data_IF_858748466638
#
_entry.id   IF_858748466638
#
_cell.length_a   1.000
_cell.length_b   1.000
_cell.length_c   1.000
_cell.angle_alpha   90.00
_cell.angle_beta   90.00
_cell.angle_gamma   90.00
#
_symmetry.space_group_name_H-M   'P 1'
#
loop_
_entity.id
_entity.type
_entity.pdbx_description
1 polymer ?
#
# COMPACT_ATOMS: atom_id res chain seq x y z
N UNK A 1 5.24 22.46 -5.47
CA UNK A 1 5.31 21.08 -5.37
C UNK A 1 4.41 19.94 -6.30
N UNK A 2 5.44 18.64 -6.51
CA UNK A 2 4.96 17.62 -7.37
C UNK A 2 4.48 16.64 -6.90
N UNK A 3 3.67 15.73 -6.62
CA UNK A 3 2.56 14.67 -5.99
C UNK A 3 2.75 13.65 -6.69
N UNK A 4 3.10 12.51 -6.35
CA UNK A 4 3.00 11.29 -7.60
C UNK A 4 2.03 10.20 -6.47
N UNK A 5 1.29 9.73 -7.30
CA UNK A 5 0.14 8.62 -6.44
C UNK A 5 0.68 7.40 -7.21
N UNK A 6 0.92 6.05 -6.66
CA UNK A 6 1.30 4.97 -7.35
C UNK A 6 0.35 4.13 -6.80
N UNK A 7 -0.37 2.95 -8.02
CA UNK A 7 -0.91 1.65 -7.72
C UNK A 7 -0.19 0.74 -8.21
N UNK A 8 -0.39 -0.06 -7.74
CA UNK A 8 0.24 -1.73 -8.42
C UNK A 8 -1.23 -2.41 -8.21
N UNK A 9 -1.26 -3.33 -9.90
CA UNK A 9 -2.30 -4.39 -9.89
C UNK A 9 -1.55 -5.40 -10.56
N UNK A 10 -1.86 -6.31 -10.46
CA UNK A 10 -1.16 -7.65 -11.05
C UNK A 10 -2.17 -8.35 -10.78
N UNK A 11 -1.71 -9.78 -11.93
CA UNK A 11 -2.83 -10.79 -12.26
C UNK A 11 -4.45 -10.80 -12.61
N UNK A 12 -4.48 -11.86 -13.17
CA UNK A 12 -5.68 -12.02 -13.84
C UNK A 12 -7.28 -11.68 -13.52
N UNK A 13 -7.08 -12.11 -11.88
CA UNK A 13 -8.43 -11.75 -11.14
C UNK A 13 -8.42 -10.06 -10.87
N UNK A 14 -7.41 -9.40 -10.64
CA UNK A 14 -7.71 -8.02 -10.20
C UNK A 14 -7.63 -7.01 -11.53
N UNK A 15 -6.86 -7.84 -12.77
CA UNK A 15 -6.89 -6.90 -14.00
C UNK A 15 -8.74 -7.22 -14.60
N UNK A 16 -8.75 -8.19 -14.40
CA UNK A 16 -10.11 -8.47 -14.89
C UNK A 16 -11.61 -7.74 -14.61
N UNK A 17 -11.28 -7.29 -13.14
CA UNK A 17 -11.85 -6.39 -12.60
C UNK A 17 -12.05 -4.93 -12.61
N UNK A 18 -10.77 -4.51 -13.47
CA UNK A 18 -10.90 -3.22 -13.91
C UNK A 18 -10.84 -3.11 -15.41
N UNK A 19 -11.55 -4.17 -16.29
CA UNK A 19 -11.63 -4.09 -17.73
C UNK A 19 -13.29 -4.02 -17.69
N UNK A 20 -13.97 -3.26 -16.58
CA UNK A 20 -15.36 -3.62 -16.96
C UNK A 20 -16.26 -2.45 -17.73
N UNK A 21 -17.18 -3.11 -18.73
CA UNK A 21 -17.81 -2.46 -19.30
C UNK A 21 -18.72 -0.97 -18.66
N UNK A 22 -18.77 0.13 -19.71
CA UNK A 22 -19.40 1.69 -19.30
C UNK A 22 -20.01 1.16 -18.47
N UNK A 23 -20.55 2.23 -17.23
CA UNK A 23 -21.42 1.90 -16.36
C UNK A 23 -21.07 0.80 -15.09
N UNK A 24 -20.27 -0.14 -15.08
CA UNK A 24 -19.77 -1.01 -14.02
C UNK A 24 -18.54 -0.60 -13.05
N UNK A 25 -18.57 -0.30 -11.93
CA UNK A 25 -17.51 0.58 -11.08
C UNK A 25 -16.47 -0.45 -10.87
N UNK A 26 -15.14 -0.54 -11.73
CA UNK A 26 -14.07 -1.47 -11.20
C UNK A 26 -13.09 -1.20 -9.85
N UNK A 27 -12.96 -1.49 -9.90
CA UNK A 27 -11.81 -2.21 -8.33
C UNK A 27 -11.40 -1.14 -8.45
N UNK A 28 -10.40 -0.37 -8.71
CA UNK A 28 -9.58 0.99 -9.39
C UNK A 28 -10.46 2.02 -8.93
N UNK A 29 -11.83 2.11 -9.14
CA UNK A 29 -12.05 3.56 -9.17
C UNK A 29 -12.87 3.83 -8.01
N UNK A 30 -13.01 3.49 -7.08
CA UNK A 30 -12.96 4.32 -5.64
C UNK A 30 -11.87 5.27 -5.53
N UNK A 31 -10.41 4.70 -5.45
CA UNK A 31 -9.41 4.90 -5.50
C UNK A 31 -9.03 5.93 -6.39
N UNK A 32 -9.11 5.81 -7.52
CA UNK A 32 -8.73 6.33 -8.74
C UNK A 32 -9.86 8.34 -8.50
N UNK A 33 -10.77 8.03 -8.47
CA UNK A 33 -11.89 8.88 -7.98
C UNK A 33 -11.78 9.76 -6.83
N UNK A 34 -11.16 8.91 -6.05
CA UNK A 34 -11.06 9.80 -4.56
C UNK A 34 -9.80 10.43 -4.86
N UNK A 35 -8.57 9.96 -5.49
CA UNK A 35 -7.52 10.62 -5.68
C UNK A 35 -8.14 11.62 -6.60
N UNK A 36 -8.47 11.64 -7.95
CA UNK A 36 -8.57 12.98 -8.42
C UNK A 36 -9.19 14.30 -8.13
N UNK A 37 -10.49 13.68 -7.04
CA UNK A 37 -11.71 14.72 -5.71
C UNK A 37 -10.41 15.57 -5.25
N UNK A 38 -8.93 14.42 -4.37
CA UNK A 38 -8.66 15.72 -3.44
C UNK A 38 -6.92 15.82 -3.92
N UNK A 39 -6.54 15.48 -4.80
CA UNK A 39 -5.29 15.97 -5.42
C UNK A 39 -5.31 15.44 -7.02
N UNK A 40 -6.22 16.54 -7.57
CA UNK A 40 -6.65 17.02 -8.91
C UNK A 40 -5.22 17.35 -10.08
N UNK A 41 -4.37 17.19 -9.27
CA UNK A 41 -2.96 17.76 -10.09
C UNK A 41 -1.68 16.89 -9.69
N UNK A 42 -2.41 15.63 -9.09
CA UNK A 42 -0.80 14.47 -8.63
C UNK A 42 -0.81 13.70 -10.47
N UNK A 43 0.32 13.32 -10.19
CA UNK A 43 0.43 12.57 -11.53
C UNK A 43 0.33 11.08 -10.87
N UNK A 44 -0.36 10.36 -11.60
CA UNK A 44 -0.76 8.97 -11.15
C UNK A 44 -0.01 7.85 -12.05
N UNK A 45 0.31 6.96 -11.32
CA UNK A 45 0.93 6.32 -11.85
C UNK A 45 1.01 4.57 -11.74
N UNK A 46 0.92 3.59 -12.67
CA UNK A 46 0.10 2.16 -12.41
C UNK A 46 1.02 1.49 -12.72
N UNK A 47 1.07 0.76 -12.01
CA UNK A 47 2.81 -0.72 -12.44
C UNK A 47 1.28 -2.21 -12.40
N UNK A 48 1.64 -2.91 -13.57
CA UNK A 48 0.43 -3.91 -13.85
C UNK A 48 1.25 -4.92 -14.86
N UNK A 49 0.63 -6.23 -14.73
CA UNK A 49 1.06 -6.73 -15.74
C UNK A 49 -0.25 -7.03 -17.45
N UNK A 50 -1.07 -6.38 -16.97
CA UNK A 50 -2.27 -6.18 -17.84
C UNK A 50 -2.39 -4.56 -18.65
N UNK A 51 -1.97 -4.51 -19.97
CA UNK A 51 -1.33 -3.26 -20.38
C UNK A 51 -2.92 -2.42 -20.84
N UNK A 52 -3.75 -3.45 -20.71
CA UNK A 52 -5.69 -2.70 -21.84
C UNK A 52 -5.91 -1.64 -20.11
N UNK A 53 -5.31 -1.47 -18.75
CA UNK A 53 -5.99 -1.22 -17.89
C UNK A 53 -6.08 0.20 -18.54
N UNK A 54 -4.90 0.96 -19.40
CA UNK A 54 -4.20 2.36 -19.66
C UNK A 54 -5.61 2.87 -20.72
N UNK A 55 -6.10 2.03 -20.91
CA UNK A 55 -7.09 2.35 -22.26
C UNK A 55 -8.43 2.46 -21.22
N UNK A 56 -8.70 2.42 -19.62
CA UNK A 56 -9.94 2.81 -18.92
C UNK A 56 -8.74 4.08 -18.00
N UNK A 57 -8.06 3.78 -18.04
CA UNK A 57 -7.54 5.12 -17.29
C UNK A 57 -7.02 5.74 -18.13
N UNK A 58 -6.82 6.69 -18.77
CA UNK A 58 -6.20 7.72 -20.01
C UNK A 58 -5.34 8.56 -19.53
N UNK A 59 -5.22 9.08 -17.90
CA UNK A 59 -4.25 9.89 -17.58
C UNK A 59 -3.76 9.18 -15.89
N UNK A 60 -3.41 7.86 -16.46
CA UNK A 60 -2.92 7.69 -15.56
C UNK A 60 -1.55 6.98 -16.15
N UNK A 61 -0.31 6.94 -16.17
CA UNK A 61 1.20 6.29 -16.24
C UNK A 61 0.80 5.00 -15.98
N UNK A 62 0.61 4.68 -17.34
CA UNK A 62 0.73 2.98 -16.97
C UNK A 62 2.07 2.65 -17.42
N UNK A 63 2.76 1.38 -16.71
CA UNK A 63 3.92 0.90 -16.31
C UNK A 63 3.36 -0.79 -16.50
N UNK A 64 3.91 -1.39 -18.13
CA UNK A 64 3.96 -2.41 -17.58
C UNK A 64 4.89 -3.14 -17.49
N UNK A 65 5.28 -4.45 -16.56
CA UNK A 65 5.64 -4.90 -15.95
C UNK A 65 6.23 -6.62 -16.62
N UNK A 66 7.06 -6.72 -17.04
CA UNK A 66 7.00 -8.44 -17.51
C UNK A 66 7.46 -8.96 -16.43
N UNK A 67 6.64 -9.64 -16.06
CA UNK A 67 6.77 -10.36 -14.72
C UNK A 67 7.27 -11.43 -14.30
N UNK A 68 7.40 -12.03 -15.81
CA UNK A 68 8.36 -13.68 -16.26
C UNK A 68 9.73 -13.28 -16.17
N UNK A 69 10.17 -11.85 -16.58
CA UNK A 69 11.63 -11.71 -16.48
C UNK A 69 11.76 -10.78 -15.26
N UNK A 70 10.91 -9.85 -14.98
CA UNK A 70 11.29 -9.10 -13.96
C UNK A 70 10.76 -9.15 -12.46
N UNK A 71 10.23 -10.44 -12.40
CA UNK A 71 9.74 -10.03 -11.19
C UNK A 71 9.86 -11.19 -10.26
N UNK A 72 10.53 -10.94 -8.97
CA UNK A 72 11.44 -11.57 -8.06
C UNK A 72 10.24 -13.01 -7.30
N UNK A 73 9.12 -12.85 -7.77
CA UNK A 73 8.17 -14.16 -7.33
C UNK A 73 7.80 -14.83 -8.29
N UNK A 74 7.48 -16.40 -7.52
CA UNK A 74 6.88 -17.26 -9.02
C UNK A 74 5.13 -16.78 -9.08
N UNK A 75 5.01 -17.06 -10.23
CA UNK A 75 4.23 -16.94 -10.54
C UNK A 75 3.07 -17.76 -10.17
N UNK A 76 3.48 -19.34 -9.61
CA UNK A 76 2.88 -20.18 -9.11
C UNK A 76 2.35 -20.46 -7.62
N UNK A 77 2.84 -19.18 -7.00
CA UNK A 77 2.57 -18.93 -5.97
C UNK A 77 1.17 -18.60 -5.76
N UNK A 78 0.27 -18.80 -4.77
CA UNK A 78 -1.03 -18.23 -4.45
C UNK A 78 -1.29 -16.82 -4.50
N UNK A 79 -0.33 -16.24 -3.79
CA UNK A 79 -0.23 -14.82 -3.33
C UNK A 79 0.32 -14.08 -3.91
N UNK A 80 0.84 -14.78 -5.07
CA UNK A 80 1.92 -13.97 -6.26
C UNK A 80 1.45 -12.36 -6.54
N UNK A 81 0.23 -11.92 -7.02
CA UNK A 81 -0.03 -10.95 -7.48
C UNK A 81 -0.33 -10.12 -6.34
N UNK A 82 -0.03 -10.45 -5.00
CA UNK A 82 -0.45 -9.29 -4.11
C UNK A 82 1.03 -8.88 -3.97
N UNK A 83 1.51 -10.01 -3.68
CA UNK A 83 3.68 -9.74 -3.49
C UNK A 83 3.85 -8.75 -4.86
N UNK A 84 3.52 -8.86 -5.94
CA UNK A 84 3.81 -7.94 -6.90
C UNK A 84 3.19 -6.84 -6.64
N UNK A 85 1.75 -6.59 -6.00
CA UNK A 85 1.75 -4.95 -5.89
C UNK A 85 2.50 -4.48 -4.81
N UNK A 86 2.73 -5.17 -3.53
CA UNK A 86 3.55 -4.75 -2.41
C UNK A 86 4.56 -4.49 -2.76
N UNK A 87 5.43 -5.07 -4.06
CA UNK A 87 6.59 -4.58 -4.69
C UNK A 87 6.77 -4.09 -5.45
N UNK A 88 6.01 -4.05 -6.11
CA UNK A 88 5.74 -2.62 -7.57
C UNK A 88 5.58 -1.62 -6.67
N UNK A 89 4.85 -0.88 -5.76
CA UNK A 89 4.30 -0.05 -5.00
C UNK A 89 5.84 0.53 -4.22
N UNK A 90 6.65 -0.01 -3.50
CA UNK A 90 7.87 0.38 -3.26
C UNK A 90 8.85 0.51 -4.50
N UNK A 91 9.01 0.06 -5.43
CA UNK A 91 9.54 0.17 -6.65
C UNK A 91 9.16 1.50 -7.02
N UNK A 92 8.08 1.85 -7.64
CA UNK A 92 7.53 2.96 -7.59
C UNK A 92 7.62 4.07 -7.05
N UNK A 93 7.79 4.21 -5.47
CA UNK A 93 8.24 5.42 -4.42
C UNK A 93 9.77 5.58 -4.73
N UNK A 94 10.73 5.04 -4.85
CA UNK A 94 12.12 4.78 -4.94
C UNK A 94 12.32 5.59 -6.30
N UNK A 95 11.36 5.11 -7.22
CA UNK A 95 11.59 6.02 -8.72
C UNK A 95 10.96 6.70 -8.78
N UNK A 96 10.47 7.14 -8.13
CA UNK A 96 9.72 8.79 -8.50
C UNK A 96 10.87 9.56 -8.11
N UNK A 97 10.33 11.33 -9.40
CA UNK A 97 10.78 11.94 -8.68
C UNK A 97 10.05 13.05 -8.07
N UNK A 98 9.02 13.46 -7.92
CA UNK A 98 8.02 14.39 -7.08
C UNK A 98 8.41 14.73 -6.16
N UNK A 99 8.53 15.65 -5.23
CA UNK A 99 8.55 15.88 -4.22
C UNK A 99 8.14 14.62 -3.09
N UNK A 100 6.93 14.44 -3.31
CA UNK A 100 6.60 13.48 -1.88
C UNK A 100 5.52 12.23 -3.13
N UNK A 101 6.04 11.15 -2.63
CA UNK A 101 5.43 10.20 -2.93
C UNK A 101 4.60 9.51 -2.77
N UNK A 102 3.48 8.93 -2.60
CA UNK A 102 2.07 7.92 -2.32
C UNK A 102 2.24 6.81 -3.38
N UNK A 103 2.54 5.62 -2.22
CA UNK A 103 1.65 4.45 -2.90
C UNK A 103 0.33 4.17 -2.59
N UNK A 104 -0.55 3.26 -2.37
CA UNK A 104 -1.65 2.73 -1.49
C UNK A 104 -2.09 1.78 -2.94
N UNK A 105 -2.95 0.70 -1.70
CA UNK A 105 -3.67 -0.40 -2.37
C UNK A 105 -4.86 0.19 -3.53
N UNK A 106 -5.30 -0.63 -4.47
CA UNK A 106 -6.05 0.08 -5.49
C UNK A 106 -7.77 0.16 -5.20
N UNK A 107 -7.89 -0.20 -4.10
CA UNK A 107 -9.34 -0.58 -3.30
C UNK A 107 -9.24 0.57 -1.65
N UNK A 108 -8.50 1.34 -2.01
CA UNK A 108 -8.62 2.80 -0.86
C UNK A 108 -9.14 3.45 -1.08
N UNK A 109 -10.05 4.03 -0.37
CA UNK A 109 -10.03 5.43 -0.89
C UNK A 109 -10.36 6.75 0.10
N UNK A 110 -10.07 8.08 -0.23
CA UNK A 110 -9.99 9.29 0.89
C UNK A 110 -11.41 9.82 0.86
N UNK A 111 -11.61 9.30 2.26
CA UNK A 111 -13.03 10.34 2.66
C UNK A 111 -12.94 11.56 3.38
N UNK A 112 -11.59 12.62 3.71
CA UNK A 112 -11.69 13.64 3.85
C UNK A 112 -10.43 14.23 3.71
N UNK A 113 -10.80 15.95 3.10
CA UNK A 113 -9.81 16.75 3.25
C UNK A 113 -8.60 16.71 4.57
N UNK A 114 -8.62 16.23 5.24
CA UNK A 114 -7.20 15.95 6.14
C UNK A 114 -6.26 15.37 5.01
N UNK A 115 -6.75 14.08 4.48
CA UNK A 115 -5.46 13.54 3.72
C UNK A 115 -4.45 14.63 3.26
N UNK A 116 -4.66 15.90 2.79
CA UNK A 116 -4.04 16.57 2.25
C UNK A 116 -2.86 17.10 3.08
N UNK A 117 -3.17 16.92 4.52
CA UNK A 117 -2.06 17.16 5.41
C UNK A 117 -0.97 15.89 5.52
N UNK A 118 -1.23 14.98 4.47
CA UNK A 118 -0.04 14.07 4.42
C UNK A 118 0.98 13.99 4.00
N UNK A 119 0.92 15.13 3.35
CA UNK A 119 1.82 15.90 1.96
C UNK A 119 2.83 16.71 3.02
N UNK A 120 2.52 17.81 4.38
CA UNK A 120 3.09 17.98 4.92
C UNK A 120 4.12 17.08 6.13
N UNK A 121 2.60 16.00 6.35
CA UNK A 121 3.45 15.23 7.70
C UNK A 121 4.47 13.80 7.15
N UNK A 122 4.30 13.72 5.78
CA UNK A 122 5.78 13.35 4.77
C UNK A 122 6.90 13.93 4.90
N UNK A 123 7.00 14.92 4.74
CA UNK A 123 8.00 16.21 4.62
C UNK A 123 8.55 16.13 5.88
N UNK A 124 7.93 16.24 6.75
CA UNK A 124 8.15 16.73 8.18
C UNK A 124 8.91 14.91 8.38
N UNK A 125 8.28 14.04 8.42
CA UNK A 125 8.51 12.69 9.20
C UNK A 125 9.87 11.52 7.64
N UNK A 126 9.83 12.36 6.67
CA UNK A 126 10.69 11.40 5.29
C UNK A 126 9.63 10.14 5.32
N UNK A 127 9.24 8.89 5.96
CA UNK A 127 8.22 8.23 5.70
C UNK A 127 7.07 7.81 6.57
N UNK A 128 5.82 8.26 6.06
CA UNK A 128 4.83 7.53 6.89
C UNK A 128 3.68 6.38 6.03
N UNK A 129 3.10 5.77 7.15
CA UNK A 129 2.57 4.49 7.10
C UNK A 129 1.44 4.26 7.85
N UNK A 130 -0.12 3.58 7.36
CA UNK A 130 -0.66 3.38 8.56
C UNK A 130 -0.73 2.54 9.40
N UNK A 131 -1.34 2.60 10.63
CA UNK A 131 -1.12 1.38 11.56
C UNK A 131 -1.88 0.22 11.32
N UNK A 132 -1.70 -0.85 11.54
CA UNK A 132 -1.84 -2.22 11.05
C UNK A 132 -3.15 -2.05 12.52
N UNK A 133 -4.42 -2.69 11.70
CA UNK A 133 -5.36 -2.78 12.37
C UNK A 133 -5.43 -4.43 13.44
N UNK A 134 -4.71 -5.75 12.37
CA UNK A 134 -4.75 -6.28 13.16
C UNK A 134 -3.29 -6.72 14.18
N UNK A 135 -3.50 -6.48 15.63
CA UNK A 135 -2.15 -5.84 16.38
C UNK A 135 -1.73 -7.96 16.76
N UNK A 136 -0.92 -8.45 16.90
CA UNK A 136 -0.72 -9.41 17.37
C UNK A 136 0.21 -9.52 18.29
N UNK A 137 -0.38 -9.81 19.13
CA UNK A 137 0.42 -10.06 20.97
C UNK A 137 -0.08 -11.65 21.00
N UNK A 138 0.57 -12.74 20.88
CA UNK A 138 0.52 -13.83 21.87
C UNK A 138 1.87 -13.73 22.66
N UNK A 139 1.54 -13.98 23.83
CA UNK A 139 2.12 -14.20 25.03
C UNK A 139 3.52 -14.73 24.52
N UNK A 140 3.78 -16.02 24.19
CA UNK A 140 4.57 -16.92 23.52
C UNK A 140 5.23 -16.70 22.43
N UNK A 141 5.34 -15.53 21.21
CA UNK A 141 6.23 -15.41 20.16
C UNK A 141 5.32 -13.95 19.50
N UNK A 142 6.25 -13.01 18.69
CA UNK A 142 5.13 -12.33 17.88
C UNK A 142 4.93 -12.96 16.60
N UNK A 143 3.59 -12.76 16.12
CA UNK A 143 2.87 -13.19 14.92
C UNK A 143 2.44 -11.86 14.37
N UNK A 144 2.92 -12.27 12.91
CA UNK A 144 1.93 -11.26 12.22
C UNK A 144 0.63 -12.42 11.29
N UNK A 145 -0.65 -11.79 11.93
CA UNK A 145 -1.27 -11.83 10.63
C UNK A 145 -1.77 -11.73 9.61
N UNK A 146 -1.37 -12.50 8.63
CA UNK A 146 -1.59 -12.19 7.07
C UNK A 146 -2.85 -13.09 6.41
N UNK A 147 -3.44 -12.56 5.64
CA UNK A 147 -4.35 -13.96 5.13
C UNK A 147 -4.39 -14.89 5.03
N UNK A 148 -3.21 -15.28 4.95
CA UNK A 148 -2.77 -17.11 5.15
C UNK A 148 -2.48 -17.82 6.65
N UNK A 149 -2.83 -16.51 7.45
CA UNK A 149 -2.78 -17.16 8.78
C UNK A 149 -1.15 -16.57 9.65
N UNK A 150 -1.15 -17.14 10.70
CA UNK A 150 -0.21 -15.96 11.65
C UNK A 150 1.19 -16.81 11.45
N UNK A 151 2.25 -15.76 11.07
CA UNK A 151 3.69 -16.27 11.16
C UNK A 151 4.59 -15.65 12.25
N UNK A 152 4.69 -17.23 12.49
CA UNK A 152 5.83 -16.88 13.80
C UNK A 152 6.93 -16.65 13.31
N UNK A 153 7.31 -15.44 14.10
CA UNK A 153 8.49 -14.15 13.60
C UNK A 153 10.04 -15.31 14.64
N UNK A 154 9.48 -15.92 15.38
CA UNK A 154 10.58 -16.57 16.27
C UNK A 154 11.39 -15.92 16.93
N UNK A 155 12.88 -16.19 16.27
CA UNK A 155 14.00 -15.80 16.90
C UNK A 155 14.78 -14.77 16.16
N UNK A 156 13.77 -13.95 15.41
CA UNK A 156 14.13 -12.69 14.69
C UNK A 156 14.54 -11.83 15.55
N UNK A 157 15.68 -11.10 15.66
CA UNK A 157 15.97 -9.53 16.09
C UNK A 157 15.23 -8.69 16.05
N UNK A 158 14.17 -9.03 14.76
CA UNK A 158 13.52 -7.45 14.79
C UNK A 158 11.77 -7.66 15.37
N UNK A 159 11.61 -8.56 16.24
CA UNK A 159 10.85 -9.45 17.28
C UNK A 159 10.69 -8.03 18.72
N UNK A 160 11.92 -7.45 18.79
CA UNK A 160 11.99 -6.18 19.54
C UNK A 160 11.14 -5.47 18.94
N UNK A 161 10.73 -5.52 17.73
CA UNK A 161 10.37 -3.74 17.62
C UNK A 161 9.16 -4.26 16.74
N UNK A 162 7.73 -4.47 17.88
CA UNK A 162 6.86 -4.86 17.40
C UNK A 162 6.34 -3.13 17.41
N UNK A 163 6.17 -3.52 16.33
CA UNK A 163 5.48 -1.92 14.88
C UNK A 163 4.34 -2.75 14.31
N UNK A 164 3.45 -1.95 14.79
CA UNK A 164 2.02 -2.56 14.08
C UNK A 164 1.63 -1.79 12.54
N UNK A 165 2.93 -1.70 12.08
CA UNK A 165 2.47 -1.34 10.19
C UNK A 165 2.12 -2.15 9.56
N UNK A 166 1.43 -1.54 8.42
CA UNK A 166 0.46 -2.06 7.38
C UNK A 166 1.09 -1.13 6.02
N UNK A 167 0.87 -1.76 5.26
CA UNK A 167 1.49 -1.69 3.96
C UNK A 167 0.40 -0.74 2.74
N UNK A 168 -0.97 -1.12 2.93
CA UNK A 168 -2.04 -0.67 2.41
C UNK A 168 -2.29 0.73 1.80
N UNK A 169 -1.19 1.73 2.35
CA UNK A 169 -0.49 2.38 2.01
C UNK A 169 0.76 2.98 1.94
N UNK A 170 1.76 3.88 1.64
CA UNK A 170 3.08 4.09 1.93
C UNK A 170 3.51 5.71 1.37
N UNK A 171 3.81 6.78 2.31
CA UNK A 171 3.95 7.81 1.41
C UNK A 171 5.37 7.94 1.94
N UNK A 172 6.10 9.15 1.20
CA UNK A 172 7.43 8.90 0.81
C UNK A 172 7.85 10.42 0.27
N UNK A 173 8.71 11.08 1.28
CA UNK A 173 9.94 12.25 1.19
C UNK A 173 11.09 11.88 -0.22
N UNK A 174 10.70 12.07 -1.49
CA UNK A 174 11.93 11.51 -2.26
C UNK A 174 13.12 11.88 -1.99
N UNK A 175 13.73 13.31 -1.49
CA UNK A 175 14.78 13.62 -1.06
C UNK A 175 15.63 13.41 0.29
N UNK A 176 14.75 12.57 1.04
CA UNK A 176 15.16 12.03 2.38
C UNK A 176 15.23 10.63 2.48
N UNK A 177 17.01 10.87 2.32
CA UNK A 177 17.68 9.50 2.63
C UNK A 177 17.71 9.11 3.19
N UNK A 178 17.37 9.11 4.40
CA UNK A 178 17.14 8.51 6.04
C UNK A 178 15.34 7.28 5.14
N UNK A 179 14.54 8.02 5.17
CA UNK A 179 13.72 7.42 4.44
C UNK A 179 13.90 6.22 3.04
N UNK A 180 13.96 6.85 1.95
CA UNK A 180 15.15 6.45 1.06
C UNK A 180 15.88 5.12 1.51
N UNK A 181 16.91 5.04 2.55
CA UNK A 181 16.92 3.87 3.26
C UNK A 181 16.65 2.35 3.73
N UNK A 182 15.28 3.55 4.35
CA UNK A 182 14.44 2.35 4.80
C UNK A 182 13.41 1.38 3.46
N UNK A 183 13.17 2.41 2.35
CA UNK A 183 12.39 1.62 1.26
C UNK A 183 13.69 0.63 0.70
N UNK A 184 14.64 1.57 0.19
CA UNK A 184 15.74 0.04 -0.30
C UNK A 184 15.35 -0.99 0.68
N UNK A 185 15.65 -0.89 1.91
CA UNK A 185 15.82 -2.01 2.64
C UNK A 185 14.62 -2.98 2.25
N UNK A 186 13.29 -2.02 2.61
CA UNK A 186 12.30 -2.89 2.30
C UNK A 186 12.14 -3.64 1.28
N UNK A 187 12.74 -2.99 0.42
CA UNK A 187 12.33 -3.53 -1.70
C UNK A 187 13.55 -4.87 -1.42
N UNK A 188 14.56 -4.98 -0.15
CA UNK A 188 15.32 -6.11 -0.13
C UNK A 188 14.85 -7.46 0.43
N UNK A 189 13.96 -6.59 1.48
CA UNK A 189 13.54 -7.82 2.50
C UNK A 189 12.24 -8.66 1.59
N UNK A 190 11.73 -7.62 0.28
CA UNK A 190 10.50 -8.81 -0.18
C UNK A 190 10.89 -9.38 -1.14
N UNK A 191 12.31 -8.86 -1.72
CA UNK A 191 12.72 -9.51 -3.27
C UNK A 191 13.65 -10.77 -3.10
N UNK A 192 14.69 -10.27 -1.83
CA UNK A 192 16.06 -11.46 -1.91
C UNK A 192 15.91 -12.05 -0.79
N UNK A 193 15.58 -11.35 0.67
CA UNK A 193 15.44 -11.89 1.72
C UNK A 193 14.70 -12.63 2.28
N UNK A 194 13.57 -12.65 1.89
CA UNK A 194 12.41 -13.19 2.14
C UNK A 194 11.28 -13.29 1.34
N UNK A 195 11.23 -13.65 -0.21
CA UNK A 195 10.55 -13.19 -1.18
C UNK A 195 9.10 -13.73 -1.13
N UNK A 196 8.98 -14.64 -0.32
CA UNK A 196 7.26 -15.16 -0.15
C UNK A 196 6.61 -15.20 1.09
N UNK A 197 7.11 -13.94 1.80
CA UNK A 197 6.19 -13.44 2.96
C UNK A 197 5.74 -11.65 2.62
N UNK A 198 4.13 -11.81 3.80
CA UNK A 198 3.87 -10.34 3.20
C UNK A 198 4.45 -9.03 4.27
N UNK A 199 4.23 -8.05 3.37
CA UNK A 199 4.93 -7.09 3.61
C UNK A 199 4.66 -6.44 4.97
N UNK A 200 3.97 -6.82 6.48
CA UNK A 200 3.74 -6.10 7.22
C UNK A 200 5.16 -6.49 8.12
N UNK A 201 5.60 -7.86 7.80
CA UNK A 201 6.56 -8.45 8.22
C UNK A 201 7.89 -7.70 8.05
N UNK A 202 7.92 -7.73 6.54
CA UNK A 202 9.20 -7.00 6.08
C UNK A 202 9.35 -5.86 6.77
N UNK A 203 8.29 -4.68 6.53
CA UNK A 203 8.25 -3.29 6.95
C UNK A 203 9.04 -3.46 8.70
N UNK A 204 8.38 -4.80 9.63
CA UNK A 204 9.18 -4.41 10.71
C UNK A 204 10.96 -4.93 10.72
N UNK A 205 10.95 -5.82 9.95
CA UNK A 205 12.72 -5.94 9.97
C UNK A 205 13.03 -5.07 9.05
N UNK A 206 12.64 -3.86 7.73
CA UNK A 206 13.50 -3.34 7.28
C UNK A 206 13.67 -2.27 8.05
N UNK A 207 12.74 -1.57 9.16
CA UNK A 207 13.07 -0.86 10.14
C UNK A 207 14.23 -1.00 11.03
N UNK A 208 14.05 -2.48 11.43
CA UNK A 208 15.38 -2.66 12.22
C UNK A 208 16.72 -2.85 11.64
N UNK A 209 16.53 -3.43 10.60
CA UNK A 209 18.48 -3.03 9.33
C UNK A 209 18.64 -2.00 9.24
N UNK A 210 17.50 -1.12 8.77
CA UNK A 210 17.85 0.05 8.62
C UNK A 210 18.16 1.35 9.00
N UNK A 211 17.79 1.21 10.62
CA UNK A 211 17.54 1.71 11.79
C UNK A 211 16.24 2.81 11.26
N UNK A 212 15.73 2.89 11.08
CA UNK A 212 14.98 3.76 10.43
C UNK A 212 13.47 3.25 10.93
N UNK A 213 12.57 4.05 11.37
CA UNK A 213 10.97 3.98 11.96
C UNK A 213 10.40 4.77 10.75
N UNK A 214 9.79 4.20 10.00
CA UNK A 214 8.23 4.89 9.88
C UNK A 214 7.62 5.48 10.74
N UNK A 215 7.14 6.60 10.62
CA UNK A 215 6.32 7.20 11.04
C UNK A 215 4.62 6.66 11.06
N UNK A 216 4.01 6.04 12.19
CA UNK A 216 3.07 5.46 11.89
C UNK A 216 1.50 6.20 12.25
N UNK A 217 0.91 6.31 11.59
CA UNK A 217 -0.45 7.26 11.06
C UNK A 217 -1.59 6.65 11.75
N UNK A 218 -2.21 7.54 13.11
CA UNK A 218 -3.16 7.26 13.64
C UNK A 218 -4.59 5.78 13.11
N UNK A 219 -4.98 5.89 13.35
CA UNK A 219 -6.33 4.69 12.51
C UNK A 219 -7.18 4.80 12.00
N UNK A 220 -7.35 6.37 11.96
CA UNK A 220 -8.44 7.08 10.88
C UNK A 220 -7.37 6.95 9.44
N UNK A 221 -6.34 6.82 9.33
CA UNK A 221 -5.57 6.76 8.17
C UNK A 221 -5.66 5.74 7.80
N UNK A 222 -6.16 4.52 8.10
CA UNK A 222 -6.02 3.12 7.93
C UNK A 222 -7.59 2.48 8.04
N UNK A 223 -8.46 2.83 8.20
CA UNK A 223 -10.15 2.51 8.46
C UNK A 223 -10.14 0.91 7.48
N UNK A 224 -9.60 -0.26 7.84
CA UNK A 224 -10.01 -1.36 7.51
C UNK A 224 -11.20 -2.15 8.49
N UNK A 225 -11.67 -3.17 8.49
CA UNK A 225 -12.74 -4.10 9.40
C UNK A 225 -12.69 -3.56 10.93
N UNK A 226 -11.44 -3.45 11.39
CA UNK A 226 -11.27 -3.52 12.69
C UNK A 226 -11.54 -2.33 13.50
N UNK A 227 -11.88 -0.89 12.81
CA UNK A 227 -11.68 0.58 12.80
C UNK A 227 -12.85 1.34 12.12
N UNK A 228 -13.59 0.11 12.15
CA UNK A 228 -15.47 0.97 11.73
C UNK A 228 -15.49 1.71 12.69
N UNK A 229 -16.06 2.87 12.46
CA UNK A 229 -16.38 3.97 13.37
C UNK A 229 -15.57 4.60 14.40
N UNK A 230 -14.42 4.43 14.06
CA UNK A 230 -13.52 5.10 14.70
C UNK A 230 -13.50 6.78 15.02
N UNK A 231 -14.03 7.55 14.08
CA UNK A 231 -14.68 8.79 13.93
C UNK A 231 -13.33 10.02 13.35
N UNK A 232 -13.66 10.52 12.24
CA UNK A 232 -12.85 11.36 11.45
C UNK A 232 -12.48 10.42 10.59
N UNK A 233 -12.52 9.52 10.06
CA UNK A 233 -12.26 8.49 9.14
C UNK A 233 -11.46 9.39 7.90
N UNK A 234 -10.23 9.31 7.20
CA UNK A 234 -9.33 9.76 6.40
C UNK A 234 -9.23 8.88 5.38
N UNK A 235 -8.65 7.78 5.56
CA UNK A 235 -8.68 6.61 4.13
C UNK A 235 -9.45 5.90 4.60
N UNK A 236 -9.93 5.00 3.65
CA UNK A 236 -10.93 4.19 4.09
C UNK A 236 -10.55 2.64 2.98
N UNK A 237 -10.18 1.39 3.89
CA UNK A 237 -10.47 -0.16 2.94
C UNK A 237 -11.16 -0.24 2.33
N UNK A 238 -11.59 0.06 1.15
CA UNK A 238 -13.02 -0.33 0.57
C UNK A 238 -13.15 -1.60 0.00
N UNK A 239 -11.90 -2.12 -0.10
CA UNK A 239 -12.14 -3.61 -0.45
C UNK A 239 -12.29 -4.63 0.84
N UNK A 240 -12.86 -3.99 2.08
CA UNK A 240 -13.46 -4.76 3.33
C UNK A 240 -14.96 -5.02 2.48
N UNK A 241 -15.30 -6.01 3.00
CA UNK A 241 -17.01 -5.92 2.47
C UNK A 241 -17.92 -4.73 3.50
N UNK A 242 -16.91 -5.02 5.21
CA UNK A 242 -17.83 -4.49 6.38
C UNK A 242 -17.27 -2.74 5.70
N UNK A 243 -16.41 -2.59 5.31
CA UNK A 243 -16.43 -0.73 5.01
C UNK A 243 -17.07 -0.59 4.26
N UNK A 244 -17.59 -1.42 2.78
CA UNK A 244 -18.45 -0.93 2.30
C UNK A 244 -19.79 -0.86 2.57
N UNK A 245 -19.66 -1.82 3.41
CA UNK A 245 -21.33 -2.12 3.86
C UNK A 245 -21.71 -0.07 4.84
N UNK A 246 -20.91 -0.48 5.78
CA UNK A 246 -20.70 1.18 7.07
C UNK A 246 -20.73 2.50 6.18
N UNK A 247 -20.21 2.41 5.19
CA UNK A 247 -20.29 3.98 4.88
C UNK A 247 -19.86 4.36 3.41
N UNK A 248 -20.49 3.33 2.69
CA UNK A 248 -20.66 3.54 1.03
C UNK A 248 -22.28 3.38 1.10
N UNK A 249 -23.23 2.15 1.70
CA UNK A 249 -24.21 1.75 1.68
C UNK A 249 -25.19 2.49 2.35
N UNK A 250 -24.69 3.28 2.93
CA UNK A 250 -25.90 3.86 4.09
C UNK A 250 -25.50 5.49 3.47
N UNK A 251 -24.76 5.98 2.58
CA UNK A 251 -24.96 6.91 1.91
C UNK A 251 -25.41 7.42 0.85
N UNK A 252 -26.09 6.22 -0.14
CA UNK A 252 -27.75 6.30 -0.91
C UNK A 252 -29.16 6.23 0.17
#
# INVERSE_FOLDING_TARGET
MELEIIFAEFGSNRNNNNKLEFGEMGRLDPTYLSVKQYFPKAKLTLYTDCPEIGDVYKDVEVRVVDVENDSPFSKEHSYWGWFCCDYYEICGLLQSKADVAISMDSDLMFASNEVKTLVDITKQFGVCVPTNERQLVKVDGIHTRGNNGDYYIGEDKSNGNILTYDLWWTSFHTSNERARRYLDELRLQMSEKHPNVRAPLHMSRAAWESKVYPYSMPVQWGVGSGHIGCGNEIILHVGHTNVQDHYLEKRI
#
